data_IF_429636715543
#
_entry.id   IF_429636715543
#
_cell.length_a   1.000
_cell.length_b   1.000
_cell.length_c   1.000
_cell.angle_alpha   90.00
_cell.angle_beta   90.00
_cell.angle_gamma   90.00
#
_symmetry.space_group_name_H-M   'P 1'
#
loop_
_entity.id
_entity.type
_entity.pdbx_description
1 polymer ?
#
# COMPACT_ATOMS: atom_id res chain seq x y z
N UNK A 1 0.30 25.76 -34.26
CA UNK A 1 -0.19 24.24 -34.55
C UNK A 1 1.17 23.62 -33.94
N UNK A 2 1.72 23.34 -33.03
CA UNK A 2 2.42 22.13 -32.36
C UNK A 2 1.73 20.89 -31.82
N UNK A 3 2.14 19.78 -32.64
CA UNK A 3 1.75 18.32 -32.39
C UNK A 3 3.10 18.30 -31.56
N UNK A 4 3.40 18.29 -30.37
CA UNK A 4 4.10 17.09 -29.31
C UNK A 4 3.32 15.83 -29.51
N UNK A 5 3.90 14.84 -30.42
CA UNK A 5 3.14 13.53 -29.92
C UNK A 5 4.06 12.97 -28.85
N UNK A 6 3.56 12.78 -28.15
CA UNK A 6 3.77 11.99 -26.95
C UNK A 6 4.46 10.40 -27.46
N UNK A 7 5.63 10.16 -27.16
CA UNK A 7 6.71 9.16 -27.46
C UNK A 7 5.58 8.32 -25.94
N UNK A 8 4.92 7.46 -26.76
CA UNK A 8 4.70 6.15 -25.34
C UNK A 8 6.04 5.30 -25.81
N UNK A 9 6.43 5.22 -23.95
CA UNK A 9 7.43 4.82 -23.64
C UNK A 9 6.76 3.03 -24.39
N UNK A 10 7.46 2.28 -24.94
CA UNK A 10 7.12 0.70 -24.94
C UNK A 10 8.42 0.28 -24.12
N UNK A 11 7.87 -0.60 -23.70
CA UNK A 11 8.87 -1.52 -22.33
C UNK A 11 9.84 -2.20 -23.03
N UNK A 12 10.09 -2.55 -24.44
CA UNK A 12 10.36 -3.61 -25.17
C UNK A 12 12.19 -3.56 -25.29
N UNK A 13 12.95 -2.03 -25.04
CA UNK A 13 13.81 -1.52 -25.30
C UNK A 13 15.29 -1.37 -24.42
N UNK A 14 15.08 -1.73 -22.96
CA UNK A 14 15.90 -1.73 -22.11
C UNK A 14 16.62 -2.93 -21.91
N UNK A 15 18.07 -3.08 -22.11
CA UNK A 15 18.89 -4.45 -22.10
C UNK A 15 18.23 -5.41 -21.08
N UNK A 16 18.27 -4.20 -20.07
CA UNK A 16 17.95 -4.92 -18.62
C UNK A 16 16.59 -5.84 -18.14
N UNK A 17 15.55 -5.49 -19.14
CA UNK A 17 13.83 -5.98 -19.14
C UNK A 17 14.31 -7.73 -19.70
N UNK A 18 15.02 -7.71 -20.56
CA UNK A 18 15.85 -9.28 -20.91
C UNK A 18 15.97 -10.09 -20.00
N UNK A 19 16.63 -10.06 -19.08
CA UNK A 19 16.77 -10.85 -18.08
C UNK A 19 15.82 -11.83 -17.24
N UNK A 20 15.91 -13.16 -17.19
CA UNK A 20 14.72 -14.01 -16.97
C UNK A 20 14.25 -13.62 -15.85
N UNK A 21 15.06 -13.21 -14.84
CA UNK A 21 14.17 -12.75 -13.33
C UNK A 21 13.52 -11.81 -13.33
N UNK A 22 13.68 -10.50 -13.99
CA UNK A 22 13.12 -9.51 -13.82
C UNK A 22 11.72 -9.83 -15.06
N UNK A 23 11.87 -11.17 -16.07
CA UNK A 23 10.51 -11.50 -16.83
C UNK A 23 10.12 -12.39 -16.02
N UNK A 24 10.44 -12.96 -14.74
CA UNK A 24 9.69 -14.00 -13.99
C UNK A 24 8.81 -13.24 -13.08
N UNK A 25 9.55 -12.00 -12.43
CA UNK A 25 8.83 -11.31 -12.03
C UNK A 25 7.65 -10.89 -12.55
N UNK A 26 8.13 -10.07 -13.47
CA UNK A 26 6.85 -9.41 -14.61
C UNK A 26 5.58 -10.11 -14.74
N UNK A 27 5.97 -11.44 -15.33
CA UNK A 27 5.08 -12.67 -15.67
C UNK A 27 4.18 -13.14 -14.36
N UNK A 28 5.00 -12.70 -12.83
CA UNK A 28 4.17 -13.37 -11.81
C UNK A 28 2.67 -12.14 -11.71
N UNK A 29 3.58 -10.96 -11.78
CA UNK A 29 2.64 -9.53 -11.46
C UNK A 29 1.94 -9.03 -12.86
N UNK A 30 2.26 -9.84 -14.00
CA UNK A 30 0.69 -10.28 -14.71
C UNK A 30 -0.63 -10.93 -14.72
N UNK A 31 -0.12 -11.60 -13.35
CA UNK A 31 -1.54 -12.62 -13.34
C UNK A 31 -2.43 -12.18 -12.49
N UNK A 32 -3.29 -11.33 -13.44
CA UNK A 32 -4.87 -10.53 -12.93
C UNK A 32 -5.54 -11.95 -12.88
N UNK A 33 -6.24 -12.76 -12.70
CA UNK A 33 -7.03 -13.69 -12.67
C UNK A 33 -8.07 -14.04 -11.52
N UNK A 34 -9.32 -13.73 -11.72
CA UNK A 34 -10.00 -13.60 -10.84
C UNK A 34 -9.91 -12.53 -10.16
N UNK A 35 -9.27 -11.24 -10.32
CA UNK A 35 -9.64 -10.29 -9.52
C UNK A 35 -10.78 -9.41 -10.21
N UNK A 36 -11.72 -8.43 -9.45
CA UNK A 36 -12.82 -8.26 -9.70
C UNK A 36 -12.41 -6.44 -9.60
N UNK A 37 -12.22 -6.37 -11.79
CA UNK A 37 -11.98 -5.11 -11.93
C UNK A 37 -13.81 -4.04 -11.44
N UNK A 38 -13.01 -2.28 -10.99
CA UNK A 38 -14.15 -2.03 -11.30
C UNK A 38 -14.82 -1.50 -12.54
N UNK A 39 -16.44 -1.66 -12.43
CA UNK A 39 -17.09 -1.36 -13.90
C UNK A 39 -16.73 -0.50 -14.80
N UNK A 40 -16.24 0.65 -14.21
CA UNK A 40 -15.92 1.91 -15.38
C UNK A 40 -14.46 1.50 -15.56
N UNK A 41 -13.79 1.00 -15.38
CA UNK A 41 -12.52 0.73 -15.14
C UNK A 41 -11.93 -0.28 -17.05
N UNK A 42 -11.65 0.61 -17.88
CA UNK A 42 -10.76 -0.26 -19.05
C UNK A 42 -9.92 -0.58 -18.83
N UNK A 43 -9.88 -1.78 -18.36
CA UNK A 43 -9.10 -2.80 -18.28
C UNK A 43 -8.00 -3.26 -19.81
N UNK A 44 -6.57 -2.30 -19.68
CA UNK A 44 -5.48 -2.74 -20.55
C UNK A 44 -5.44 -4.25 -20.36
N UNK A 45 -4.55 -4.87 -22.19
CA UNK A 45 -4.49 -6.40 -22.35
C UNK A 45 -3.19 -6.36 -21.57
N UNK A 46 -2.29 -5.36 -21.27
CA UNK A 46 -1.37 -5.55 -20.52
C UNK A 46 -1.43 -4.95 -18.58
N UNK A 47 -2.19 -5.11 -18.41
CA UNK A 47 -3.25 -4.54 -17.13
C UNK A 47 -2.09 -5.71 -16.06
N UNK A 48 -1.84 -5.33 -14.71
CA UNK A 48 -0.80 -5.87 -14.08
C UNK A 48 -1.46 -5.63 -12.30
N UNK A 49 -0.86 -6.48 -11.73
CA UNK A 49 -1.56 -6.45 -10.00
C UNK A 49 -2.03 -5.04 -9.57
N UNK A 50 -0.81 -4.33 -9.84
CA UNK A 50 0.06 -2.97 -9.54
C UNK A 50 -0.99 -1.53 -10.16
N UNK A 51 -1.82 -2.27 -11.19
CA UNK A 51 -2.67 -1.47 -11.93
C UNK A 51 -3.65 -1.64 -11.01
N UNK A 52 -4.50 -2.97 -11.16
CA UNK A 52 -5.58 -3.31 -10.12
C UNK A 52 -5.74 -2.50 -8.97
N UNK A 53 -4.47 -2.92 -7.77
CA UNK A 53 -4.38 -2.17 -6.76
C UNK A 53 -4.65 -0.31 -6.72
N UNK A 54 -4.15 0.17 -7.81
CA UNK A 54 -4.34 1.26 -8.39
C UNK A 54 -6.15 1.61 -8.53
N UNK A 55 -6.70 0.81 -9.27
CA UNK A 55 -8.29 1.13 -9.49
C UNK A 55 -8.97 0.94 -8.41
N UNK A 56 -8.50 0.14 -7.20
CA UNK A 56 -9.32 -0.15 -6.07
C UNK A 56 -8.72 0.87 -5.11
N UNK A 57 -7.95 1.20 -5.07
CA UNK A 57 -7.31 2.07 -3.49
C UNK A 57 -6.98 3.53 -3.95
N UNK A 58 -7.44 3.84 -5.62
CA UNK A 58 -7.07 5.33 -5.67
C UNK A 58 -5.71 5.68 -5.11
N UNK A 59 -4.71 5.13 -6.16
CA UNK A 59 -3.02 5.36 -5.68
C UNK A 59 -3.26 6.24 -6.97
N UNK A 60 -1.60 6.91 -7.04
CA UNK A 60 -1.14 7.89 -8.07
C UNK A 60 -0.43 7.07 -8.84
N UNK A 61 -0.81 7.51 -10.14
CA UNK A 61 -0.29 6.69 -11.49
C UNK A 61 1.20 6.61 -11.59
N UNK A 62 1.65 8.19 -11.06
CA UNK A 62 3.09 7.55 -11.12
C UNK A 62 4.24 6.81 -10.47
N UNK A 63 3.67 6.98 -8.54
CA UNK A 63 3.59 6.01 -7.90
C UNK A 63 3.72 4.65 -8.04
N UNK A 64 2.34 4.54 -9.10
CA UNK A 64 2.02 2.87 -8.85
C UNK A 64 3.29 2.05 -10.14
N UNK A 65 3.44 3.51 -11.02
CA UNK A 65 4.56 2.79 -12.16
C UNK A 65 6.26 2.64 -11.11
N UNK A 66 6.75 3.70 -10.40
CA UNK A 66 7.64 3.44 -9.64
C UNK A 66 7.50 2.68 -8.88
N UNK A 67 6.46 1.74 -7.95
CA UNK A 67 6.73 1.05 -7.45
C UNK A 67 6.60 -0.50 -7.79
N UNK A 68 6.36 -0.34 -9.04
CA UNK A 68 6.22 -1.62 -9.99
C UNK A 68 7.29 -1.58 -10.64
N UNK A 69 7.97 -1.22 -10.85
CA UNK A 69 9.46 -1.16 -11.08
C UNK A 69 10.58 -1.84 -10.18
N UNK A 70 10.17 -0.54 -8.75
CA UNK A 70 10.96 -1.28 -7.70
C UNK A 70 10.80 -2.93 -6.77
N UNK A 71 9.54 -3.34 -7.57
CA UNK A 71 8.83 -4.72 -6.58
C UNK A 71 9.39 -5.60 -7.54
N UNK A 72 9.30 -5.34 -8.91
CA UNK A 72 10.15 -6.44 -10.15
C UNK A 72 11.34 -6.47 -9.72
N UNK A 73 12.48 -5.42 -9.44
CA UNK A 73 13.70 -5.27 -9.10
C UNK A 73 14.15 -5.91 -7.85
N UNK A 74 13.28 -5.98 -6.58
CA UNK A 74 13.42 -6.41 -5.41
C UNK A 74 13.19 -8.05 -5.66
N UNK A 75 12.83 -8.09 -6.18
CA UNK A 75 11.79 -10.10 -6.46
C UNK A 75 13.15 -10.25 -7.49
N UNK A 76 13.52 -9.85 -8.36
CA UNK A 76 14.57 -10.40 -9.21
C UNK A 76 16.14 -10.37 -8.79
N UNK A 77 16.76 -9.43 -8.06
CA UNK A 77 17.41 -9.11 -6.85
C UNK A 77 17.75 -10.64 -5.74
N UNK A 78 16.58 -10.58 -5.35
CA UNK A 78 16.33 -11.73 -4.69
C UNK A 78 16.20 -12.86 -4.62
N UNK A 79 15.88 -13.25 -6.05
CA UNK A 79 15.64 -14.45 -6.85
C UNK A 79 17.80 -14.63 -6.61
N UNK A 80 18.21 -13.81 -7.45
CA UNK A 80 19.54 -13.98 -7.98
C UNK A 80 20.67 -14.45 -6.57
N UNK A 81 20.10 -13.54 -5.24
CA UNK A 81 21.31 -14.09 -4.62
C UNK A 81 21.07 -15.22 -3.57
N UNK A 82 19.76 -15.57 -3.70
CA UNK A 82 18.71 -17.15 -3.63
C UNK A 82 19.19 -18.29 -4.39
N UNK A 83 19.56 -17.73 -5.39
CA UNK A 83 19.39 -19.55 -6.30
C UNK A 83 20.58 -19.78 -6.83
N UNK A 84 21.12 -20.72 -6.46
CA UNK A 84 22.52 -20.98 -7.43
C UNK A 84 22.89 -21.36 -8.36
N UNK A 85 21.67 -21.54 -9.66
CA UNK A 85 21.73 -21.77 -10.39
C UNK A 85 20.47 -20.93 -11.55
N UNK A 86 20.72 -19.67 -11.22
CA UNK A 86 19.71 -18.82 -11.63
C UNK A 86 19.18 -19.37 -13.14
N UNK A 87 19.72 -19.91 -13.71
CA UNK A 87 19.40 -20.16 -15.55
C UNK A 87 18.54 -20.62 -16.15
N UNK A 88 18.00 -21.70 -14.70
CA UNK A 88 17.75 -23.21 -15.01
C UNK A 88 15.79 -22.77 -14.80
N UNK A 89 15.76 -21.99 -14.77
CA UNK A 89 14.07 -21.21 -13.53
C UNK A 89 13.41 -20.95 -14.28
N UNK A 90 12.38 -20.56 -15.22
CA UNK A 90 11.33 -19.29 -16.09
C UNK A 90 11.32 -18.63 -15.36
N UNK A 91 10.41 -19.40 -14.06
CA UNK A 91 9.10 -18.60 -13.25
C UNK A 91 9.40 -18.15 -12.19
N UNK A 92 9.09 -17.15 -10.72
CA UNK A 92 9.13 -16.67 -9.43
C UNK A 92 8.82 -18.12 -8.39
N UNK A 93 10.42 -18.06 -8.30
CA UNK A 93 10.27 -19.08 -6.81
C UNK A 93 9.44 -18.70 -6.02
N UNK A 94 8.85 -19.65 -4.96
CA UNK A 94 7.72 -19.20 -4.07
C UNK A 94 8.97 -19.11 -2.78
N UNK A 95 9.69 -19.82 -2.43
CA UNK A 95 10.91 -19.40 -1.68
C UNK A 95 11.51 -18.13 -1.77
N UNK A 96 11.80 -17.26 -2.62
CA UNK A 96 11.90 -16.28 -3.07
C UNK A 96 11.04 -14.84 -2.18
N UNK A 97 9.49 -15.41 -2.98
CA UNK A 97 8.31 -14.54 -2.06
C UNK A 97 8.38 -14.97 -1.10
N UNK A 98 8.44 -15.72 -0.24
CA UNK A 98 8.35 -15.91 1.11
C UNK A 98 9.07 -15.18 1.91
N UNK A 99 10.31 -15.35 1.57
CA UNK A 99 11.26 -14.69 2.48
C UNK A 99 11.48 -13.31 1.98
N UNK A 100 11.17 -12.42 0.76
CA UNK A 100 11.08 -11.18 0.84
C UNK A 100 9.74 -10.45 1.54
N UNK A 101 8.74 -11.36 1.53
CA UNK A 101 7.41 -10.79 2.08
C UNK A 101 7.47 -11.20 3.76
N UNK A 102 8.41 -11.68 4.18
CA UNK A 102 9.15 -12.25 5.66
C UNK A 102 9.66 -10.85 6.21
N UNK A 103 10.92 -10.64 5.44
CA UNK A 103 11.60 -9.18 5.52
C UNK A 103 10.37 -8.11 5.76
N UNK A 104 10.17 -7.66 4.50
CA UNK A 104 9.04 -6.66 4.40
C UNK A 104 8.08 -6.53 5.47
N UNK A 105 7.28 -7.51 5.76
CA UNK A 105 6.31 -7.52 7.23
C UNK A 105 7.02 -7.70 8.13
N UNK A 106 8.66 -7.91 8.50
CA UNK A 106 8.63 -8.11 9.64
C UNK A 106 8.70 -6.86 11.06
N UNK A 107 8.35 -5.76 10.50
CA UNK A 107 7.91 -4.68 11.62
C UNK A 107 6.78 -4.69 11.62
N UNK A 108 5.14 -5.32 10.88
CA UNK A 108 4.41 -5.25 10.75
C UNK A 108 3.61 -6.16 11.73
N UNK A 109 4.60 -7.71 11.56
CA UNK A 109 3.65 -8.82 12.26
C UNK A 109 4.76 -8.66 13.51
N UNK A 110 5.52 -7.67 14.04
CA UNK A 110 6.04 -7.65 15.37
C UNK A 110 4.91 -6.49 15.86
N UNK A 111 4.59 -5.11 15.10
CA UNK A 111 3.61 -4.20 15.85
C UNK A 111 2.05 -5.17 15.87
N UNK A 112 1.72 -5.97 14.82
CA UNK A 112 1.08 -7.04 15.40
C UNK A 112 0.61 -7.95 16.53
N UNK A 113 1.42 -8.50 16.71
CA UNK A 113 2.05 -9.06 18.13
C UNK A 113 1.86 -8.71 19.42
N UNK A 114 2.80 -7.35 19.32
CA UNK A 114 2.82 -6.12 20.37
C UNK A 114 1.34 -5.76 21.00
N UNK A 115 0.02 -5.11 19.99
CA UNK A 115 -0.84 -5.07 20.17
C UNK A 115 -2.10 -6.10 20.17
N UNK A 116 -1.71 -7.26 20.57
CA UNK A 116 -2.54 -8.77 20.58
C UNK A 116 -3.47 -9.09 19.41
N UNK A 117 -2.51 -8.18 18.20
CA UNK A 117 -3.75 -8.37 17.22
C UNK A 117 -3.46 -9.54 15.76
N UNK A 118 -4.47 -10.34 15.15
CA UNK A 118 -3.74 -10.93 14.41
C UNK A 118 -4.05 -10.24 13.46
N UNK A 119 -2.65 -10.95 12.30
CA UNK A 119 -2.08 -9.84 11.23
C UNK A 119 -3.26 -10.14 9.84
N UNK A 120 -3.09 -9.12 9.05
CA UNK A 120 -4.53 -9.07 7.76
C UNK A 120 -3.99 -9.35 6.72
N UNK A 121 -2.71 -10.73 6.78
CA UNK A 121 -1.86 -11.13 5.75
C UNK A 121 -2.60 -12.67 5.45
N UNK A 122 -4.05 -12.68 5.19
CA UNK A 122 -4.83 -14.11 4.94
C UNK A 122 -4.23 -14.49 3.49
N UNK A 123 -3.91 -15.74 3.42
CA UNK A 123 -3.32 -16.74 2.54
C UNK A 123 -4.64 -17.41 2.26
N UNK A 124 -4.69 -17.58 1.01
CA UNK A 124 -5.92 -18.41 0.43
C UNK A 124 -5.52 -19.88 0.48
N UNK A 125 -5.90 -21.42 0.69
CA UNK A 125 -5.38 -22.66 0.20
C UNK A 125 -5.13 -23.35 -0.56
N UNK A 126 -5.23 -22.62 -1.64
CA UNK A 126 -5.35 -22.47 -3.08
C UNK A 126 -4.00 -22.17 -3.70
N UNK A 127 -2.56 -23.02 -3.49
CA UNK A 127 -1.47 -22.92 -3.84
C UNK A 127 -1.28 -21.37 -5.03
N UNK A 128 -2.09 -21.96 -6.13
CA UNK A 128 -2.07 -20.66 -7.20
C UNK A 128 -2.43 -19.96 -6.67
N UNK A 129 -3.12 -19.05 -6.03
CA UNK A 129 -3.62 -18.10 -5.40
C UNK A 129 -2.69 -17.57 -4.41
N UNK A 130 -1.98 -18.20 -3.60
CA UNK A 130 -1.14 -17.61 -2.94
C UNK A 130 -0.40 -16.72 -3.20
N UNK A 131 0.20 -17.36 -4.32
CA UNK A 131 1.47 -16.29 -5.41
C UNK A 131 1.08 -14.59 -5.63
N UNK A 132 -0.23 -14.54 -6.05
CA UNK A 132 -0.90 -14.05 -6.67
C UNK A 132 -1.17 -12.82 -4.96
N UNK A 133 -1.74 -13.35 -4.07
CA UNK A 133 -2.38 -12.78 -2.71
C UNK A 133 -0.89 -12.29 -2.21
N UNK A 134 0.57 -12.92 -2.35
CA UNK A 134 2.02 -12.54 -1.58
C UNK A 134 2.02 -11.56 -2.26
N UNK A 135 2.09 -11.31 -3.77
CA UNK A 135 2.36 -10.12 -4.77
C UNK A 135 1.73 -8.98 -4.34
N UNK A 136 0.31 -9.27 -4.30
CA UNK A 136 -0.77 -7.86 -3.57
C UNK A 136 -0.97 -7.36 -2.49
N UNK A 137 -0.44 -8.32 -1.67
CA UNK A 137 -0.22 -7.27 0.11
C UNK A 137 1.28 -6.68 -0.35
N UNK A 138 2.51 -7.44 -1.17
CA UNK A 138 3.70 -6.75 -0.93
C UNK A 138 3.49 -5.16 -1.92
N UNK A 139 2.62 -5.65 -2.76
CA UNK A 139 2.52 -3.96 -3.74
C UNK A 139 1.43 -3.17 -3.04
N UNK A 140 0.63 -3.51 -2.26
CA UNK A 140 -0.32 -2.38 -1.36
C UNK A 140 0.38 -1.77 -0.38
N UNK A 141 1.55 -2.63 0.42
CA UNK A 141 2.72 -2.12 1.22
C UNK A 141 3.16 -0.83 0.53
N UNK A 142 3.97 -1.17 -0.46
CA UNK A 142 4.65 -0.68 -1.11
C UNK A 142 4.39 0.59 -1.79
N UNK A 143 2.82 0.64 -2.11
CA UNK A 143 2.58 1.71 -2.44
C UNK A 143 1.90 2.93 -1.58
N UNK A 144 1.18 1.94 -0.52
CA UNK A 144 1.15 2.94 0.89
C UNK A 144 2.40 3.73 1.07
N UNK A 145 3.53 2.57 1.03
CA UNK A 145 4.49 3.26 1.47
C UNK A 145 5.50 4.83 0.46
N UNK A 146 5.00 4.51 -0.83
CA UNK A 146 5.23 5.45 -1.86
C UNK A 146 4.33 6.44 -1.70
N UNK A 147 3.44 7.01 -1.01
CA UNK A 147 2.48 7.90 -1.09
C UNK A 147 2.31 8.71 0.57
N UNK A 148 2.89 7.81 0.77
CA UNK A 148 3.02 8.42 2.93
C UNK A 148 3.82 9.72 3.24
N UNK A 149 4.16 9.95 2.26
CA UNK A 149 5.03 11.47 1.90
C UNK A 149 5.88 11.56 3.34
N UNK A 150 5.88 12.34 4.52
CA UNK A 150 6.07 12.51 5.57
C UNK A 150 5.76 11.61 6.50
N UNK A 151 4.74 10.67 6.38
CA UNK A 151 4.32 9.95 7.32
C UNK A 151 5.24 8.47 7.27
N UNK A 152 6.13 8.74 6.26
CA UNK A 152 6.94 7.64 6.52
C UNK A 152 8.38 7.82 7.92
N UNK A 153 8.05 8.54 8.32
CA UNK A 153 8.81 9.02 9.37
C UNK A 153 7.94 8.39 11.18
N UNK A 154 6.63 7.84 10.82
CA UNK A 154 5.80 7.03 11.63
C UNK A 154 5.97 5.63 11.16
N UNK A 155 6.41 5.15 11.30
CA UNK A 155 6.34 3.47 11.19
C UNK A 155 5.46 2.32 11.70
N UNK A 156 5.08 2.83 12.86
CA UNK A 156 3.67 2.19 13.03
C UNK A 156 2.55 2.78 12.75
N UNK A 157 2.40 4.34 12.20
CA UNK A 157 1.18 4.65 11.73
C UNK A 157 1.29 4.26 10.40
N UNK A 158 2.02 3.73 9.75
CA UNK A 158 2.17 3.03 8.33
C UNK A 158 1.83 1.19 8.67
N UNK A 159 1.72 1.23 9.66
CA UNK A 159 1.61 -0.37 10.25
C UNK A 159 -0.16 -0.52 10.54
N UNK A 160 -0.36 0.51 10.95
CA UNK A 160 -2.16 0.86 11.33
C UNK A 160 -2.42 0.75 9.73
N UNK A 161 -2.33 1.67 9.17
CA UNK A 161 -2.80 1.97 7.50
C UNK A 161 -3.29 0.77 6.66
N UNK A 162 -1.55 0.24 6.61
CA UNK A 162 -1.55 -1.37 6.01
C UNK A 162 -2.69 -2.23 6.67
N UNK A 163 -2.44 -1.86 8.63
CA UNK A 163 -3.61 -3.44 8.17
C UNK A 163 -4.99 -3.60 8.20
N UNK A 164 -5.32 -2.35 8.11
CA UNK A 164 -6.89 -1.82 7.41
C UNK A 164 -6.77 -1.64 5.84
N UNK A 165 -5.96 -1.26 4.99
CA UNK A 165 -6.33 -1.49 4.00
C UNK A 165 -6.32 -3.24 3.06
N UNK A 166 -4.99 -3.70 4.06
CA UNK A 166 -4.69 -5.29 3.79
C UNK A 166 -6.09 -5.95 4.47
N UNK A 167 -6.96 -5.71 5.01
CA UNK A 167 -8.12 -6.33 5.65
C UNK A 167 -9.11 -6.28 4.78
N UNK A 168 -9.05 -4.68 3.90
CA UNK A 168 -10.51 -4.63 2.86
C UNK A 168 -9.78 -4.97 1.42
N UNK A 169 -8.45 -5.31 1.82
CA UNK A 169 -7.88 -6.68 0.47
C UNK A 169 -8.44 -7.68 0.45
N UNK A 170 -8.43 -8.06 1.59
CA UNK A 170 -8.90 -9.42 1.48
C UNK A 170 -10.12 -9.77 1.43
N UNK A 171 -11.50 -8.47 2.12
CA UNK A 171 -12.76 -8.50 1.74
C UNK A 171 -13.24 -8.43 0.76
N UNK A 172 -12.27 -7.55 -0.23
CA UNK A 172 -12.60 -7.23 -1.67
C UNK A 172 -12.89 -9.06 -2.32
N UNK A 173 -11.46 -9.65 -2.23
CA UNK A 173 -11.12 -10.95 -2.72
C UNK A 173 -12.18 -12.01 -2.42
N UNK A 174 -12.16 -11.64 -1.25
CA UNK A 174 -13.34 -12.83 -0.84
C UNK A 174 -15.31 -12.42 -1.15
N UNK A 175 -15.59 -11.45 -1.41
CA UNK A 175 -16.98 -10.98 -1.56
C UNK A 175 -16.99 -9.90 -3.08
N UNK A 176 -17.06 -10.78 -3.74
CA UNK A 176 -17.15 -10.10 -5.60
C UNK A 176 -18.42 -9.46 -5.09
N UNK A 177 -19.61 -9.57 -4.48
CA UNK A 177 -20.58 -8.85 -4.34
C UNK A 177 -20.96 -8.98 -2.77
N UNK A 178 -21.49 -7.76 -2.65
CA UNK A 178 -22.27 -7.61 -1.49
C UNK A 178 -23.32 -7.97 -1.18
N UNK A 179 -24.03 -8.75 -0.42
CA UNK A 179 -24.97 -9.09 -0.64
C UNK A 179 -25.85 -8.38 -0.16
N UNK A 180 -26.10 -7.43 0.30
CA UNK A 180 -27.20 -6.70 1.35
C UNK A 180 -26.87 -5.54 -0.29
N UNK A 181 -26.00 -4.60 -1.09
CA UNK A 181 -26.11 -3.79 -2.03
C UNK A 181 -26.60 -4.41 -3.67
N UNK A 182 -26.21 -5.78 -3.98
CA UNK A 182 -25.91 -6.24 -5.11
C UNK A 182 -24.54 -5.82 -5.94
N UNK A 183 -24.01 -4.50 -5.48
CA UNK A 183 -22.97 -4.15 -5.67
C UNK A 183 -20.88 -4.45 -5.73
N UNK A 184 -20.04 -4.42 -6.27
CA UNK A 184 -18.72 -5.04 -6.23
C UNK A 184 -18.60 -4.58 -4.76
N UNK A 185 -17.92 -4.97 -3.94
CA UNK A 185 -17.11 -4.32 -2.61
C UNK A 185 -16.45 -3.50 -2.89
N UNK A 186 -15.89 -2.55 -2.48
CA UNK A 186 -15.19 -1.17 -2.63
C UNK A 186 -14.17 -1.17 -1.16
N UNK A 187 -12.95 -0.61 -1.25
CA UNK A 187 -12.56 -0.18 -0.56
C UNK A 187 -13.40 1.19 0.12
N UNK A 188 -13.77 1.82 1.28
CA UNK A 188 -13.59 2.83 1.50
C UNK A 188 -13.56 3.78 1.12
N UNK A 189 -11.74 3.87 1.37
CA UNK A 189 -11.59 5.47 0.23
C UNK A 189 -11.36 5.06 -1.08
N UNK A 190 -11.43 3.95 -1.54
CA UNK A 190 -11.45 3.66 -3.13
C UNK A 190 -12.54 4.35 -4.20
N UNK A 191 -12.01 4.05 -5.08
CA UNK A 191 -13.10 4.37 -6.19
C UNK A 191 -12.59 5.79 -6.75
N UNK A 192 -11.77 6.78 -6.50
CA UNK A 192 -11.66 8.17 -6.99
C UNK A 192 -10.24 8.25 -6.90
N UNK A 193 -10.00 8.90 -8.06
CA UNK A 193 -8.22 9.07 -8.46
C UNK A 193 -7.98 10.04 -7.54
N UNK A 194 -6.42 8.95 -6.77
CA UNK A 194 -5.46 9.74 -5.74
C UNK A 194 -6.32 9.99 -4.41
N UNK A 195 -7.09 8.59 -4.05
CA UNK A 195 -7.88 8.59 -3.22
C UNK A 195 -7.28 8.41 -1.99
N UNK A 196 -6.48 7.84 -2.00
CA UNK A 196 -5.86 7.20 -0.98
C UNK A 196 -4.98 8.93 -0.62
N UNK A 197 -3.69 9.22 -1.05
CA UNK A 197 -3.45 10.67 -1.02
C UNK A 197 -4.39 11.33 0.03
N UNK A 198 -5.69 11.74 -0.66
CA UNK A 198 -6.76 13.30 -0.76
C UNK A 198 -7.77 12.61 0.89
N UNK A 199 -7.60 11.12 0.95
CA UNK A 199 -8.38 10.85 2.23
C UNK A 199 -7.96 10.26 3.09
N UNK A 200 -6.30 9.62 2.72
CA UNK A 200 -5.84 9.21 4.32
C UNK A 200 -4.59 9.76 4.53
N UNK A 201 -3.84 10.25 3.46
CA UNK A 201 -2.40 10.79 3.72
C UNK A 201 -2.58 12.16 4.42
N UNK A 202 -2.93 13.21 3.37
CA UNK A 202 -3.34 14.54 4.00
C UNK A 202 -3.64 14.59 5.26
N UNK A 203 -5.20 14.14 5.72
CA UNK A 203 -5.82 14.33 6.81
C UNK A 203 -4.55 14.18 7.82
N UNK A 204 -3.89 12.60 8.28
CA UNK A 204 -2.60 12.87 9.45
C UNK A 204 -1.79 13.76 8.90
N UNK A 205 -1.26 14.24 7.19
CA UNK A 205 0.15 15.04 7.06
C UNK A 205 -0.98 16.67 7.88
N UNK A 206 -1.92 17.15 7.77
CA UNK A 206 -1.99 18.16 8.18
C UNK A 206 -2.05 18.64 9.43
N UNK A 207 -2.13 17.29 10.22
CA UNK A 207 -1.80 17.35 12.07
C UNK A 207 -0.01 17.55 12.08
N UNK A 208 0.11 17.27 11.74
CA UNK A 208 1.92 17.32 11.40
C UNK A 208 2.32 18.41 10.80
N UNK A 209 1.87 19.12 9.87
CA UNK A 209 2.22 20.78 9.14
C UNK A 209 1.54 21.69 10.11
N UNK A 210 0.54 21.17 10.88
CA UNK A 210 -0.17 22.50 12.30
C UNK A 210 0.57 22.38 13.04
N UNK A 211 1.33 21.01 13.95
CA UNK A 211 2.44 21.33 14.93
C UNK A 211 3.46 21.96 14.27
N UNK A 212 3.95 21.52 13.22
CA UNK A 212 4.96 22.33 12.52
C UNK A 212 5.36 23.94 12.52
N UNK A 213 4.12 24.20 12.09
CA UNK A 213 3.43 25.86 11.77
C UNK A 213 3.70 26.72 13.61
N UNK A 214 3.33 26.14 14.29
CA UNK A 214 3.15 25.91 15.72
C UNK A 214 4.73 26.39 16.50
N UNK A 215 5.61 25.18 16.07
CA UNK A 215 6.47 25.51 16.09
C UNK A 215 7.98 26.29 15.91
N UNK A 216 7.55 26.83 14.62
CA UNK A 216 8.31 28.02 13.72
C UNK A 216 7.99 29.29 14.19
N UNK A 217 6.72 29.25 15.11
CA UNK A 217 6.12 30.58 15.79
C UNK A 217 5.48 31.52 13.99
N UNK A 218 5.23 30.34 12.94
CA UNK A 218 4.32 30.98 12.43
C UNK A 218 2.80 30.96 12.15
N UNK A 219 2.09 30.22 13.33
CA UNK A 219 0.70 30.04 13.66
C UNK A 219 0.87 30.77 15.09
N UNK A 220 0.37 31.61 16.12
CA UNK A 220 -0.11 31.06 17.49
C UNK A 220 -0.42 30.33 17.77
N UNK A 221 0.07 29.33 18.65
CA UNK A 221 0.38 28.09 19.30
C UNK A 221 -0.99 28.52 20.16
N UNK A 222 -2.03 27.78 19.78
CA UNK A 222 -3.25 27.24 20.94
C UNK A 222 -2.95 26.58 22.03
N UNK A 223 -2.27 25.69 22.29
CA UNK A 223 -1.52 24.46 22.58
C UNK A 223 -0.58 24.80 23.80
N UNK A 224 -0.32 24.13 24.81
CA UNK A 224 0.45 23.50 25.83
C UNK A 224 1.41 22.28 25.10
N UNK A 225 0.98 21.80 24.47
CA UNK A 225 1.34 20.38 24.02
C UNK A 225 2.04 20.08 23.00
N UNK A 226 2.88 20.43 22.43
CA UNK A 226 3.10 20.51 20.82
C UNK A 226 3.79 18.58 20.58
N UNK A 227 2.90 18.24 19.91
CA UNK A 227 3.31 16.90 19.20
C UNK A 227 4.44 16.29 18.31
N UNK A 228 5.74 16.18 18.34
CA UNK A 228 6.17 15.45 17.41
C UNK A 228 5.98 14.32 16.71
N UNK A 229 6.90 13.69 15.25
CA UNK A 229 6.37 12.74 15.07
C UNK A 229 6.24 11.76 15.84
N UNK A 230 7.14 11.37 17.10
CA UNK A 230 7.42 10.37 17.61
C UNK A 230 5.87 10.11 18.73
N UNK A 231 5.40 11.50 19.13
CA UNK A 231 4.45 11.45 19.83
C UNK A 231 3.41 11.07 18.86
N UNK A 232 3.33 11.04 17.56
CA UNK A 232 2.10 10.96 16.79
C UNK A 232 2.50 9.33 16.61
N UNK A 233 3.18 9.23 16.09
CA UNK A 233 3.73 7.80 16.15
C UNK A 233 3.20 7.15 17.20
N UNK A 234 4.04 7.24 18.78
CA UNK A 234 3.52 6.96 20.14
C UNK A 234 2.10 6.32 20.18
N UNK A 235 0.76 7.28 19.52
CA UNK A 235 -0.62 6.77 19.66
C UNK A 235 -0.71 5.59 18.82
N UNK A 236 0.08 5.21 17.85
CA UNK A 236 -0.55 3.74 17.39
C UNK A 236 0.58 2.43 17.90
N UNK A 237 1.16 2.62 19.12
CA UNK A 237 1.42 2.01 19.93
C UNK A 237 0.27 1.33 20.92
N UNK A 238 -0.42 1.89 21.14
CA UNK A 238 -1.75 2.17 22.06
C UNK A 238 -2.80 1.05 21.34
N UNK A 239 -3.65 0.16 21.64
CA UNK A 239 -4.93 -0.23 21.37
C UNK A 239 -5.91 1.14 20.80
N UNK A 240 -5.59 1.96 21.46
CA UNK A 240 -6.27 3.49 21.18
C UNK A 240 -6.70 3.61 19.66
N UNK A 241 -5.40 3.13 19.04
CA UNK A 241 -5.43 3.13 18.01
C UNK A 241 -6.63 2.88 16.75
N UNK A 242 -6.97 1.93 17.51
CA UNK A 242 -7.98 1.39 16.73
C UNK A 242 -9.51 1.69 16.68
N UNK A 243 -9.51 2.85 17.80
CA UNK A 243 -10.65 3.69 17.86
C UNK A 243 -10.63 4.75 16.74
N UNK A 244 -9.16 4.67 16.33
CA UNK A 244 -9.67 5.53 15.38
C UNK A 244 -10.42 5.65 13.88
N UNK A 245 -10.40 4.55 14.08
CA UNK A 245 -11.44 3.34 13.17
C UNK A 245 -10.68 3.79 11.43
N UNK A 246 -12.04 2.99 10.83
CA UNK A 246 -11.65 2.49 9.26
C UNK A 246 -12.61 2.56 8.41
N UNK A 247 -13.53 4.09 8.14
CA UNK A 247 -13.26 5.04 8.24
C UNK A 247 -12.75 6.02 9.39
N UNK A 248 -11.26 6.51 9.52
CA UNK A 248 -11.11 7.08 10.16
C UNK A 248 -11.90 8.61 10.80
N UNK A 249 -12.33 8.56 12.04
CA UNK A 249 -13.27 9.49 12.60
C UNK A 249 -12.48 10.79 12.42
N UNK A 250 -13.41 11.68 11.58
CA UNK A 250 -12.61 12.98 12.02
C UNK A 250 -12.67 13.70 13.34
N UNK A 251 -13.58 13.40 14.30
CA UNK A 251 -13.72 13.57 15.47
C UNK A 251 -13.26 12.56 16.92
N UNK A 252 -11.98 11.93 16.36
CA UNK A 252 -11.18 11.26 17.09
C UNK A 252 -10.75 12.06 17.78
N UNK A 253 -10.39 11.75 19.08
CA UNK A 253 -8.73 12.69 20.15
C UNK A 253 -7.75 12.79 19.34
N UNK A 254 -7.57 11.54 18.03
CA UNK A 254 -6.19 11.87 17.62
C UNK A 254 -5.99 12.88 16.42
N UNK A 255 -7.43 13.54 15.80
CA UNK A 255 -7.36 14.77 15.00
C UNK A 255 -8.24 15.74 15.88
N UNK A 256 -8.43 15.60 17.03
CA UNK A 256 -8.77 16.83 18.40
C UNK A 256 -7.44 17.26 18.58
N UNK A 257 -7.81 18.66 18.43
CA UNK A 257 -7.06 19.66 19.34
C UNK A 257 -7.75 19.69 20.94
N UNK A 258 -6.69 19.01 21.96
CA UNK A 258 -6.95 18.47 23.01
C UNK A 258 -6.87 20.41 23.70
N UNK A 259 -8.48 21.33 23.31
CA UNK A 259 -8.63 22.35 24.33
C UNK A 259 -8.89 21.94 26.05
N UNK A 260 -7.55 22.83 26.40
CA UNK A 260 -7.75 22.46 28.26
C UNK A 260 -9.21 23.28 28.80
N UNK A 261 -9.63 22.31 29.86
CA UNK A 261 -10.89 22.85 30.05
C UNK A 261 -10.76 23.92 30.81
N UNK A 262 -11.16 24.83 30.80
CA UNK A 262 -10.89 26.12 31.51
C UNK A 262 -11.25 26.29 33.34
#
# INVERSE_FOLDING_TARGET
MFHRRSKLITPANQTIMRYPKIQAALHALSDTRGLPWPKDHEKKADADLLEWLQAMFGFQKDNVSNQREHLVLLLANMHIRQISKPEQQPELDDHVLDTTMNKLFKNYKRWCKYLGRKTSLWLPTIPQEVQQRKLLYMGLYLLIWGEAANLRFMPVCLCYLFHHMAFELYGVLAANVSPVTGENVRPYYGGEEEAFLKKVVTPISKIVETDKAERSGTIKSKHSHRRNYDDLNAFFWSNDCFQLGWPMRADADFFQEEEQPV
#
